data_IF_354912750656
#
_entry.id   IF_354912750656
#
_cell.length_a   1.000
_cell.length_b   1.000
_cell.length_c   1.000
_cell.angle_alpha   90.00
_cell.angle_beta   90.00
_cell.angle_gamma   90.00
#
_symmetry.space_group_name_H-M   'P 1'
#
loop_
_entity.id
_entity.type
_entity.pdbx_description
1 polymer ?
#
# COMPACT_ATOMS: atom_id res chain seq x y z
N UNK A 1 -2.51 -54.71 -41.53
CA UNK A 1 -2.54 -53.09 -41.06
C UNK A 1 -1.64 -52.53 -42.14
N UNK A 2 -2.21 -51.86 -42.94
CA UNK A 2 -1.46 -50.60 -43.76
C UNK A 2 -1.27 -49.67 -43.16
N UNK A 3 0.11 -49.17 -43.29
CA UNK A 3 0.57 -48.05 -42.36
C UNK A 3 -0.02 -46.71 -43.06
N UNK A 4 -0.35 -46.83 -44.16
CA UNK A 4 -0.84 -45.35 -44.88
C UNK A 4 -2.56 -44.83 -44.53
N UNK A 5 -3.36 -45.91 -43.38
CA UNK A 5 -4.25 -45.33 -43.18
C UNK A 5 -3.67 -44.64 -41.30
N UNK A 6 -4.55 -43.82 -40.98
CA UNK A 6 -4.28 -43.34 -39.85
C UNK A 6 -5.04 -44.12 -38.62
N UNK A 7 -4.21 -44.45 -37.58
CA UNK A 7 -4.41 -45.71 -36.43
C UNK A 7 -5.34 -45.04 -35.81
N UNK A 8 -6.66 -45.94 -35.52
CA UNK A 8 -7.70 -45.95 -34.60
C UNK A 8 -7.80 -45.03 -33.50
N UNK A 9 -8.44 -43.63 -33.24
CA UNK A 9 -8.31 -43.02 -32.11
C UNK A 9 -8.15 -44.12 -30.49
N UNK A 10 -7.18 -43.85 -29.59
CA UNK A 10 -7.32 -44.83 -28.52
C UNK A 10 -8.65 -43.97 -27.44
N UNK A 11 -9.34 -44.98 -27.09
CA UNK A 11 -10.26 -44.62 -26.23
C UNK A 11 -10.05 -43.82 -25.05
N UNK A 12 -8.80 -44.20 -24.69
CA UNK A 12 -8.49 -43.72 -23.25
C UNK A 12 -7.89 -42.62 -23.35
N UNK A 13 -7.52 -41.88 -24.24
CA UNK A 13 -6.44 -41.09 -24.43
C UNK A 13 -8.12 -40.03 -25.09
N UNK A 14 -9.41 -40.25 -25.28
CA UNK A 14 -10.47 -39.44 -25.48
C UNK A 14 -11.15 -39.46 -24.09
N UNK A 15 -11.22 -40.16 -23.03
CA UNK A 15 -11.81 -40.24 -22.35
C UNK A 15 -11.24 -39.10 -21.34
N UNK A 16 -9.90 -38.16 -21.15
CA UNK A 16 -9.83 -37.38 -20.68
C UNK A 16 -10.44 -36.21 -21.54
N UNK A 17 -10.27 -36.07 -22.16
CA UNK A 17 -10.53 -34.79 -23.17
C UNK A 17 -12.41 -34.70 -23.04
N UNK A 18 -12.91 -36.34 -23.26
CA UNK A 18 -14.22 -36.41 -22.41
C UNK A 18 -14.67 -35.94 -21.14
N UNK A 19 -14.21 -36.31 -20.27
CA UNK A 19 -14.40 -35.70 -18.85
C UNK A 19 -14.32 -34.42 -18.25
N UNK A 20 -12.82 -33.82 -18.97
CA UNK A 20 -12.79 -32.65 -19.05
C UNK A 20 -12.41 -32.01 -20.12
N UNK A 21 -13.17 -31.62 -20.72
CA UNK A 21 -13.26 -30.92 -22.16
C UNK A 21 -13.48 -29.45 -22.22
N UNK A 22 -12.25 -29.07 -22.67
CA UNK A 22 -11.79 -27.70 -22.76
C UNK A 22 -12.49 -26.50 -23.31
N UNK A 23 -13.70 -27.25 -24.22
CA UNK A 23 -14.31 -26.86 -25.35
C UNK A 23 -15.59 -26.63 -23.90
N UNK A 24 -16.34 -27.32 -23.36
CA UNK A 24 -17.70 -27.50 -22.65
C UNK A 24 -17.75 -26.63 -20.99
N UNK A 25 -16.37 -26.51 -20.83
CA UNK A 25 -16.42 -25.36 -19.46
C UNK A 25 -16.82 -23.95 -19.59
N UNK A 26 -17.88 -23.65 -19.18
CA UNK A 26 -18.33 -22.19 -18.61
C UNK A 26 -16.91 -21.73 -17.60
N UNK A 27 -16.52 -20.63 -18.60
CA UNK A 27 -14.78 -20.09 -17.55
C UNK A 27 -16.29 -18.66 -17.00
N UNK A 28 -16.19 -18.93 -15.82
CA UNK A 28 -16.57 -17.82 -15.98
C UNK A 28 -15.87 -16.63 -15.37
N UNK A 29 -15.27 -15.79 -16.79
CA UNK A 29 -13.76 -14.86 -16.31
C UNK A 29 -14.66 -13.96 -15.90
N UNK A 30 -15.38 -13.50 -15.75
CA UNK A 30 -15.73 -12.41 -14.46
C UNK A 30 -15.22 -12.50 -13.20
N UNK A 31 -15.01 -13.95 -12.31
CA UNK A 31 -14.67 -14.06 -11.61
C UNK A 31 -13.44 -13.93 -12.06
N UNK A 32 -12.58 -14.32 -12.77
CA UNK A 32 -10.99 -14.45 -12.43
C UNK A 32 -10.43 -13.37 -13.56
N UNK A 33 -11.06 -12.84 -13.70
CA UNK A 33 -10.68 -10.97 -14.46
C UNK A 33 -10.82 -9.94 -13.38
N UNK A 34 -9.93 -9.09 -13.38
CA UNK A 34 -9.98 -8.07 -11.93
C UNK A 34 -9.89 -6.71 -13.06
N UNK A 35 -10.73 -5.82 -12.73
CA UNK A 35 -10.59 -4.42 -13.52
C UNK A 35 -9.69 -3.50 -12.23
N UNK A 36 -8.34 -3.26 -12.86
CA UNK A 36 -7.50 -2.68 -12.05
C UNK A 36 -7.46 -1.42 -12.17
N UNK A 37 -7.23 -0.73 -13.48
CA UNK A 37 -7.27 0.56 -13.97
C UNK A 37 -8.01 0.92 -15.45
N UNK A 38 -8.42 2.05 -15.69
CA UNK A 38 -8.91 2.75 -16.95
C UNK A 38 -8.51 4.05 -16.76
N UNK A 39 -7.78 3.65 -17.95
CA UNK A 39 -7.08 5.33 -18.55
C UNK A 39 -7.57 5.48 -19.64
N UNK A 40 -7.30 7.63 -20.30
CA UNK A 40 -8.14 7.62 -21.61
C UNK A 40 -6.79 8.43 -22.09
N UNK A 41 -5.96 7.91 -23.30
CA UNK A 41 -4.99 8.09 -24.12
C UNK A 41 -5.47 8.88 -25.54
N UNK A 42 -4.86 10.03 -25.60
CA UNK A 42 -5.73 10.85 -26.48
C UNK A 42 -6.64 10.48 -27.31
N UNK A 43 -7.94 10.63 -25.85
CA UNK A 43 -9.41 10.53 -25.74
C UNK A 43 -9.47 8.47 -26.14
N UNK A 44 -8.47 8.08 -26.38
CA UNK A 44 -9.00 6.69 -26.61
C UNK A 44 -9.08 5.85 -24.91
N UNK A 45 -10.27 4.83 -24.93
CA UNK A 45 -9.65 4.03 -23.60
C UNK A 45 -9.03 3.19 -23.32
N UNK A 46 -7.91 2.79 -22.37
CA UNK A 46 -7.33 2.24 -22.31
C UNK A 46 -7.72 0.81 -20.78
N UNK A 47 -7.99 0.20 -20.55
CA UNK A 47 -8.41 -0.73 -19.55
C UNK A 47 -6.73 -1.69 -19.39
N UNK A 48 -6.66 -1.73 -17.91
CA UNK A 48 -5.71 -2.70 -17.12
C UNK A 48 -6.61 -3.87 -15.89
N UNK A 49 -6.48 -5.00 -17.14
CA UNK A 49 -6.88 -5.98 -16.16
C UNK A 49 -6.30 -7.13 -16.12
N UNK A 50 -6.02 -7.49 -14.23
CA UNK A 50 -5.57 -8.81 -13.88
C UNK A 50 -6.12 -9.73 -13.62
N UNK A 51 -5.17 -10.71 -14.61
CA UNK A 51 -6.32 -12.85 -14.08
C UNK A 51 -5.54 -12.52 -12.62
N UNK A 52 -6.63 -12.89 -12.09
CA UNK A 52 -6.13 -13.60 -10.75
C UNK A 52 -5.72 -14.68 -10.33
N UNK A 53 -5.82 -16.11 -11.43
CA UNK A 53 -5.30 -16.86 -11.84
C UNK A 53 -4.04 -17.08 -12.22
N UNK A 54 -3.42 -16.58 -13.27
CA UNK A 54 -2.06 -16.38 -13.19
C UNK A 54 -1.16 -14.89 -12.98
N UNK A 55 -1.83 -14.43 -11.96
CA UNK A 55 -1.28 -13.33 -11.85
C UNK A 55 -0.91 -11.93 -12.72
N UNK A 56 -1.24 -12.11 -13.83
CA UNK A 56 -0.72 -11.36 -14.72
C UNK A 56 -1.91 -10.31 -15.16
N UNK A 57 -1.27 -8.78 -15.13
CA UNK A 57 -1.63 -7.43 -15.80
C UNK A 57 -1.77 -7.46 -17.29
N UNK A 58 -2.76 -7.43 -17.71
CA UNK A 58 -3.06 -7.29 -19.10
C UNK A 58 -3.65 -5.89 -19.47
N UNK A 59 -3.29 -5.29 -20.87
CA UNK A 59 -3.43 -4.48 -21.11
C UNK A 59 -4.78 -4.46 -22.38
N UNK A 60 -5.78 -3.82 -22.62
CA UNK A 60 -6.61 -4.29 -23.75
C UNK A 60 -7.43 -2.55 -23.64
N UNK A 61 -7.02 -2.45 -24.87
CA UNK A 61 -7.68 -1.27 -25.71
C UNK A 61 -8.96 -1.69 -27.01
N UNK A 62 -9.58 -0.77 -27.53
CA UNK A 62 -10.42 -0.90 -28.67
C UNK A 62 -9.46 -2.14 -29.79
N UNK A 63 -8.18 -1.87 -30.15
CA UNK A 63 -7.47 -2.78 -30.71
C UNK A 63 -7.55 -4.17 -30.23
N UNK A 64 -7.87 -5.88 -30.60
CA UNK A 64 -7.33 -6.53 -30.28
C UNK A 64 -5.92 -6.68 -29.60
N UNK A 65 -5.65 -7.91 -28.21
CA UNK A 65 -4.34 -7.59 -28.71
C UNK A 65 -3.98 -9.30 -29.09
N UNK A 66 -2.90 -9.73 -28.46
CA UNK A 66 -2.15 -11.31 -28.38
C UNK A 66 -3.08 -12.61 -28.25
N UNK A 67 -4.12 -11.91 -27.35
CA UNK A 67 -5.40 -12.60 -26.93
C UNK A 67 -6.61 -12.70 -27.69
N UNK A 68 -6.47 -11.78 -28.57
CA UNK A 68 -7.73 -11.36 -29.61
C UNK A 68 -8.70 -10.36 -28.67
N UNK A 69 -8.15 -10.33 -27.55
CA UNK A 69 -9.02 -9.35 -26.60
C UNK A 69 -9.30 -7.43 -26.98
N UNK A 70 -10.26 -7.19 -26.99
CA UNK A 70 -10.21 -5.74 -26.91
C UNK A 70 -11.97 -5.26 -26.39
N UNK A 71 -11.66 -3.72 -25.98
CA UNK A 71 -12.33 -2.86 -25.56
C UNK A 71 -13.32 -2.30 -26.11
N UNK A 72 -14.75 -2.45 -25.90
CA UNK A 72 -15.64 -1.92 -26.80
C UNK A 72 -16.54 -0.66 -25.84
N UNK A 73 -16.49 -0.49 -24.61
CA UNK A 73 -16.55 0.47 -24.01
C UNK A 73 -15.63 0.90 -22.60
N UNK A 74 -15.98 1.58 -22.24
CA UNK A 74 -15.22 2.38 -20.81
C UNK A 74 -16.53 3.33 -20.49
N UNK A 75 -16.84 3.00 -19.69
CA UNK A 75 -17.72 4.14 -18.49
C UNK A 75 -17.10 4.53 -16.95
N UNK A 76 -16.96 5.88 -17.25
CA UNK A 76 -16.14 6.82 -16.20
C UNK A 76 -17.50 7.18 -15.16
N UNK A 77 -16.94 6.37 -13.88
CA UNK A 77 -17.52 6.64 -13.23
C UNK A 77 -17.33 7.87 -12.48
N UNK A 78 -17.98 8.89 -11.27
CA UNK A 78 -17.77 9.94 -10.80
C UNK A 78 -16.90 9.23 -9.81
N UNK A 79 -16.95 8.23 -9.04
CA UNK A 79 -16.19 7.18 -8.24
C UNK A 79 -15.73 6.31 -9.07
N UNK A 80 -14.38 5.60 -8.64
CA UNK A 80 -13.86 4.50 -9.09
C UNK A 80 -14.84 3.05 -8.87
N UNK A 81 -14.88 3.20 -8.09
CA UNK A 81 -16.05 2.10 -7.75
C UNK A 81 -16.96 1.80 -8.82
N UNK A 82 -17.77 2.90 -9.73
CA UNK A 82 -18.86 3.35 -10.54
C UNK A 82 -18.22 2.85 -11.77
N UNK A 83 -16.62 2.93 -12.17
CA UNK A 83 -16.12 2.98 -13.34
C UNK A 83 -16.81 1.16 -14.01
N UNK A 84 -17.26 1.27 -15.34
CA UNK A 84 -17.22 0.28 -16.15
C UNK A 84 -16.55 -0.16 -16.96
N UNK A 85 -16.32 -1.15 -17.64
CA UNK A 85 -16.16 -1.35 -18.73
C UNK A 85 -16.97 -2.35 -19.07
N UNK A 86 -17.38 -2.55 -20.59
CA UNK A 86 -17.32 -3.80 -21.94
C UNK A 86 -15.95 -4.08 -22.75
N UNK A 87 -16.01 -5.37 -22.10
CA UNK A 87 -14.66 -6.08 -23.11
C UNK A 87 -15.23 -7.10 -24.08
N UNK A 88 -13.76 -7.19 -25.20
CA UNK A 88 -15.13 -8.88 -25.79
C UNK A 88 -13.47 -9.76 -25.43
N UNK A 89 -13.73 -10.96 -25.16
CA UNK A 89 -12.63 -11.83 -25.35
C UNK A 89 -13.27 -13.28 -25.76
N UNK A 90 -12.26 -13.56 -26.60
CA UNK A 90 -13.17 -14.38 -27.86
C UNK A 90 -14.48 -14.32 -28.36
N UNK A 91 -15.98 -14.90 -28.45
CA UNK A 91 -17.01 -14.91 -28.79
C UNK A 91 -17.50 -13.70 -27.72
N UNK A 92 -17.01 -13.66 -26.00
CA UNK A 92 -18.22 -13.46 -25.44
C UNK A 92 -17.82 -12.12 -25.66
N UNK A 93 -18.79 -11.52 -24.83
CA UNK A 93 -18.73 -9.96 -23.88
C UNK A 93 -19.12 -10.03 -22.60
N UNK A 94 -18.14 -9.72 -22.01
CA UNK A 94 -18.19 -9.74 -20.42
C UNK A 94 -18.16 -7.73 -19.92
N UNK A 95 -19.05 -7.94 -19.01
CA UNK A 95 -18.76 -6.38 -17.97
C UNK A 95 -18.47 -6.15 -16.76
N UNK A 96 -16.98 -5.44 -16.85
CA UNK A 96 -16.34 -5.39 -15.43
C UNK A 96 -16.52 -3.98 -14.84
N UNK A 97 -16.28 -4.17 -13.74
CA UNK A 97 -16.51 -3.12 -12.53
C UNK A 97 -14.99 -2.90 -12.13
N UNK A 98 -14.42 -1.91 -11.83
CA UNK A 98 -13.24 -1.54 -11.21
C UNK A 98 -13.16 -2.10 -10.08
N UNK A 99 -12.57 -2.86 -9.31
CA UNK A 99 -12.14 -3.45 -8.06
C UNK A 99 -10.79 -2.61 -7.87
N UNK A 100 -10.89 -1.40 -7.18
CA UNK A 100 -9.93 -0.90 -6.91
C UNK A 100 -8.73 -1.46 -5.89
N UNK A 101 -7.52 -2.43 -6.38
CA UNK A 101 -6.85 -2.68 -5.66
C UNK A 101 -6.51 -2.46 -4.52
N UNK A 102 -7.20 -3.20 -3.24
CA UNK A 102 -6.79 -3.66 -2.09
C UNK A 102 -5.36 -3.90 -2.31
N UNK A 103 -4.80 -3.24 -2.33
CA UNK A 103 -3.14 -3.46 -2.43
C UNK A 103 -3.18 -3.73 -1.19
N UNK A 104 -2.77 -5.30 -0.34
CA UNK A 104 -2.74 -5.87 1.16
C UNK A 104 -1.49 -4.52 1.46
N UNK A 105 -1.55 -3.78 1.77
CA UNK A 105 -1.10 -2.88 2.56
C UNK A 105 -2.25 -3.75 4.02
N UNK A 106 -1.70 -4.67 4.74
CA UNK A 106 -2.07 -4.84 6.35
C UNK A 106 -2.63 -3.85 7.23
N UNK A 107 -4.08 -3.87 7.62
CA UNK A 107 -5.19 -3.37 8.40
C UNK A 107 -4.62 -2.37 9.11
N UNK A 108 -5.27 -1.51 8.42
CA UNK A 108 -5.14 -0.08 9.27
C UNK A 108 -5.63 1.32 8.28
N UNK A 109 -7.02 0.98 7.79
CA UNK A 109 -7.04 2.18 7.12
C UNK A 109 -8.61 2.84 6.98
N UNK A 110 -9.45 3.27 7.97
CA UNK A 110 -10.48 4.04 7.90
C UNK A 110 -10.19 5.45 7.50
N UNK A 111 -10.31 6.10 6.72
CA UNK A 111 -9.98 7.09 5.94
C UNK A 111 -10.85 7.92 5.57
N UNK A 112 -11.69 8.12 5.51
CA UNK A 112 -12.78 8.78 4.66
C UNK A 112 -12.30 10.54 5.02
N UNK A 113 -12.06 11.21 3.33
CA UNK A 113 -12.44 12.49 3.34
C UNK A 113 -11.43 13.49 4.20
N UNK A 114 -11.40 14.41 3.10
CA UNK A 114 -11.18 15.85 3.14
C UNK A 114 -9.63 16.53 3.77
N UNK A 115 -8.99 17.02 2.56
CA UNK A 115 -8.19 18.26 2.66
C UNK A 115 -7.33 18.53 3.57
N UNK A 116 -6.24 19.03 3.10
CA UNK A 116 -5.70 20.39 3.53
C UNK A 116 -4.33 20.42 3.19
N UNK A 117 -4.60 21.82 2.04
CA UNK A 117 -2.87 22.41 1.67
C UNK A 117 -2.20 23.11 3.21
N UNK A 118 -0.58 22.18 3.86
CA UNK A 118 -0.59 23.32 4.71
C UNK A 118 0.95 22.56 4.58
N UNK A 119 2.05 23.33 3.65
CA UNK A 119 3.33 22.77 3.65
C UNK A 119 4.12 22.43 4.65
N UNK A 120 4.91 21.26 4.64
CA UNK A 120 6.44 21.91 4.98
C UNK A 120 7.26 20.48 4.83
N UNK A 121 8.37 21.13 4.40
CA UNK A 121 9.85 20.30 4.39
C UNK A 121 9.84 18.63 4.01
N UNK A 122 10.38 19.06 2.93
CA UNK A 122 11.19 18.02 2.42
C UNK A 122 11.93 16.90 3.17
N UNK A 123 11.50 15.70 2.62
CA UNK A 123 12.62 14.44 2.73
C UNK A 123 12.42 12.97 2.51
N UNK A 124 12.23 12.69 0.99
CA UNK A 124 12.99 11.53 0.49
C UNK A 124 12.93 10.41 1.14
N UNK A 125 12.25 9.18 0.50
CA UNK A 125 12.56 7.92 1.09
C UNK A 125 12.92 7.14 2.03
N UNK A 126 12.66 5.89 2.90
CA UNK A 126 13.02 5.55 3.58
C UNK A 126 12.35 5.49 4.87
N UNK A 127 11.23 4.27 5.01
CA UNK A 127 10.98 3.90 6.29
C UNK A 127 11.76 4.17 7.39
N UNK A 128 11.59 5.87 7.83
CA UNK A 128 12.40 6.07 8.86
C UNK A 128 11.65 5.82 10.03
N UNK A 129 12.97 4.94 10.60
CA UNK A 129 12.38 4.06 12.50
C UNK A 129 12.23 5.27 12.96
N UNK A 130 10.85 4.81 13.58
CA UNK A 130 9.93 5.58 14.47
C UNK A 130 10.36 4.89 15.54
N UNK A 131 11.34 5.77 16.44
CA UNK A 131 11.72 5.27 17.76
C UNK A 131 10.29 5.87 18.70
N UNK A 132 9.32 6.20 18.78
CA UNK A 132 7.82 6.34 18.98
C UNK A 132 7.22 5.17 18.88
N UNK A 133 7.41 4.32 18.05
CA UNK A 133 6.68 2.48 17.75
C UNK A 133 7.21 1.68 19.00
N UNK A 134 8.68 2.14 18.98
CA UNK A 134 9.09 0.90 20.20
C UNK A 134 8.11 1.44 21.77
N UNK A 135 7.77 2.17 22.19
CA UNK A 135 6.75 2.98 23.03
C UNK A 135 5.48 2.49 23.34
N UNK A 136 5.24 1.78 22.40
CA UNK A 136 3.83 0.89 22.80
C UNK A 136 2.84 1.15 21.98
N UNK A 137 1.38 1.62 22.15
CA UNK A 137 0.39 2.42 21.70
C UNK A 137 0.00 3.41 21.51
N UNK A 138 0.70 4.30 23.20
CA UNK A 138 1.08 5.39 23.31
C UNK A 138 2.30 5.96 23.45
N UNK A 139 2.77 5.64 22.03
CA UNK A 139 4.21 6.02 21.96
C UNK A 139 4.36 7.10 21.35
N UNK A 140 3.76 7.78 20.41
CA UNK A 140 3.76 8.77 19.97
C UNK A 140 3.41 10.25 21.05
N UNK A 141 2.31 9.76 22.06
CA UNK A 141 2.23 11.24 23.27
C UNK A 141 3.25 11.17 24.11
N UNK A 142 3.47 9.50 24.41
CA UNK A 142 5.07 9.38 25.36
C UNK A 142 6.16 10.92 24.65
N UNK A 143 6.30 10.33 23.34
CA UNK A 143 7.82 10.64 23.11
C UNK A 143 7.35 12.20 22.93
N UNK A 144 5.79 12.62 22.68
CA UNK A 144 5.92 14.29 22.38
C UNK A 144 6.16 14.70 23.69
N UNK A 145 5.51 14.22 25.26
CA UNK A 145 5.33 14.49 25.84
C UNK A 145 6.94 14.67 26.71
N UNK A 146 8.17 14.75 26.02
CA UNK A 146 10.03 14.67 26.17
C UNK A 146 10.06 16.05 25.70
N UNK A 147 10.91 16.89 26.53
CA UNK A 147 11.47 17.92 25.56
C UNK A 147 11.79 17.58 24.31
N UNK A 148 12.19 18.99 23.61
CA UNK A 148 12.86 18.84 22.20
C UNK A 148 14.15 17.98 22.36
N UNK A 149 14.98 18.06 22.87
CA UNK A 149 16.20 18.06 23.64
C UNK A 149 16.77 16.72 24.12
N UNK A 150 15.39 16.43 24.71
CA UNK A 150 15.35 14.89 25.34
C UNK A 150 15.14 13.71 24.40
N UNK A 151 13.97 13.85 23.40
CA UNK A 151 13.77 13.34 22.15
C UNK A 151 14.68 12.60 21.49
N UNK A 152 15.90 14.29 21.06
CA UNK A 152 17.26 14.00 20.08
C UNK A 152 18.13 12.89 21.25
N UNK A 153 18.05 13.00 22.27
CA UNK A 153 18.86 11.81 23.04
C UNK A 153 18.18 10.77 23.21
N UNK A 154 16.81 10.43 23.39
CA UNK A 154 16.57 9.30 22.92
C UNK A 154 16.43 8.68 21.69
N UNK A 155 16.22 9.27 20.54
CA UNK A 155 16.39 9.04 19.28
C UNK A 155 18.19 8.09 19.07
N UNK A 156 19.16 9.05 20.10
CA UNK A 156 20.46 8.46 19.55
C UNK A 156 21.30 7.34 20.31
N UNK A 157 20.28 7.35 21.39
CA UNK A 157 20.56 5.84 22.45
C UNK A 157 19.51 5.05 22.01
N UNK A 158 18.70 5.14 21.41
CA UNK A 158 17.85 3.88 20.63
C UNK A 158 18.67 3.60 19.29
N UNK A 159 18.91 4.09 18.38
CA UNK A 159 19.57 3.95 17.15
C UNK A 159 20.88 3.12 17.33
N UNK A 160 21.75 4.01 18.23
CA UNK A 160 23.31 3.53 18.56
C UNK A 160 22.69 1.89 19.37
N UNK A 161 21.81 1.52 19.81
CA UNK A 161 21.73 0.17 20.45
C UNK A 161 21.40 -0.84 19.48
N UNK A 162 20.31 -0.54 18.50
CA UNK A 162 20.06 -1.26 17.34
C UNK A 162 21.20 -1.33 16.24
N UNK A 163 21.86 -0.48 16.05
CA UNK A 163 23.48 -0.46 15.02
C UNK A 163 24.00 -1.23 15.73
N UNK A 164 24.42 -1.33 16.75
CA UNK A 164 25.35 -2.74 17.60
C UNK A 164 24.79 -3.78 17.89
N UNK A 165 23.63 -3.62 17.59
CA UNK A 165 22.85 -5.48 18.19
C UNK A 165 21.33 -5.24 16.98
N UNK A 166 21.92 -5.29 15.54
CA UNK A 166 20.62 -6.00 14.97
C UNK A 166 19.81 -6.59 14.90
N UNK A 167 20.72 -7.95 15.95
CA UNK A 167 20.00 -9.43 16.39
C UNK A 167 18.92 -9.15 17.16
N UNK A 168 18.63 -8.28 18.23
CA UNK A 168 17.91 -7.84 18.80
C UNK A 168 16.19 -8.19 18.22
N UNK A 169 15.26 -9.09 19.02
CA UNK A 169 13.97 -9.03 18.36
C UNK A 169 13.00 -7.70 18.96
N UNK A 170 12.20 -7.26 18.08
CA UNK A 170 11.52 -6.36 18.34
C UNK A 170 11.09 -5.90 19.65
N UNK A 171 10.63 -6.98 20.31
CA UNK A 171 10.19 -7.30 22.16
C UNK A 171 11.34 -6.48 22.70
N UNK A 172 12.62 -7.20 22.64
CA UNK A 172 13.89 -6.60 23.48
C UNK A 172 14.08 -4.99 22.90
N UNK A 173 14.20 -4.89 22.12
CA UNK A 173 14.26 -3.29 21.42
C UNK A 173 13.39 -2.08 22.25
N UNK A 174 12.15 -2.71 21.87
CA UNK A 174 10.55 -1.93 23.12
C UNK A 174 10.95 -1.93 24.23
N UNK A 175 11.67 -3.20 24.99
CA UNK A 175 11.84 -2.98 26.40
C UNK A 175 12.90 -1.94 26.69
N UNK A 176 13.98 -2.09 26.09
CA UNK A 176 15.02 -1.26 26.00
C UNK A 176 14.74 -0.06 25.91
N UNK A 177 13.70 0.14 24.75
CA UNK A 177 13.40 2.18 24.53
C UNK A 177 12.99 2.27 25.78
N UNK A 178 11.64 1.20 26.56
CA UNK A 178 10.89 2.17 27.76
C UNK A 178 11.59 2.44 28.70
N UNK A 179 12.78 1.19 29.23
CA UNK A 179 13.74 1.94 29.71
C UNK A 179 14.40 3.18 29.91
N UNK A 180 14.72 3.50 28.26
CA UNK A 180 15.41 4.92 27.84
C UNK A 180 14.99 6.18 28.04
N UNK A 181 13.51 5.74 27.52
CA UNK A 181 12.31 6.72 27.95
C UNK A 181 11.81 7.08 29.21
N UNK A 182 12.03 6.03 30.08
CA UNK A 182 11.93 6.48 31.80
C UNK A 182 13.36 7.02 32.42
N UNK A 183 14.15 6.61 31.92
CA UNK A 183 15.50 7.16 32.30
C UNK A 183 15.71 9.01 31.77
N UNK A 184 15.36 9.10 30.70
CA UNK A 184 15.39 10.14 30.10
C UNK A 184 14.20 10.96 30.82
N UNK A 185 12.74 10.78 30.82
CA UNK A 185 11.98 11.51 31.31
C UNK A 185 11.67 12.22 32.85
N UNK A 186 12.68 10.74 33.48
CA UNK A 186 13.30 11.36 35.06
C UNK A 186 14.10 12.55 34.87
N UNK A 187 15.16 12.59 33.85
CA UNK A 187 16.12 13.47 33.54
C UNK A 187 15.34 15.19 33.07
N UNK A 188 14.77 15.03 32.30
CA UNK A 188 13.94 15.90 31.90
C UNK A 188 12.96 16.53 32.93
N UNK A 189 12.50 16.04 33.48
CA UNK A 189 11.36 16.83 34.55
C UNK A 189 12.25 16.89 35.74
N UNK A 190 13.51 16.55 36.23
CA UNK A 190 14.42 17.19 36.77
C UNK A 190 15.76 18.15 36.39
N UNK A 191 15.69 18.68 35.08
CA UNK A 191 15.82 19.77 34.86
C UNK A 191 14.70 21.01 34.21
N UNK A 192 13.65 20.76 33.90
CA UNK A 192 12.83 21.32 33.98
C UNK A 192 12.59 22.47 35.41
N UNK A 193 13.02 22.06 36.55
CA UNK A 193 13.41 22.26 37.73
C UNK A 193 14.03 23.56 38.06
N UNK A 194 15.38 23.46 37.33
CA UNK A 194 16.86 24.62 37.66
C UNK A 194 16.00 26.12 36.77
N UNK A 195 15.33 26.96 36.90
CA UNK A 195 15.16 28.53 36.87
C UNK A 195 16.16 28.66 38.37
N UNK A 196 17.19 29.96 37.52
CA UNK A 196 16.77 31.35 38.33
C UNK A 196 17.28 32.29 37.41
N UNK A 197 16.06 33.27 37.80
CA UNK A 197 16.77 35.06 37.91
C UNK A 197 17.29 35.20 36.68
N UNK A 198 17.39 36.54 36.37
CA UNK A 198 17.27 38.13 37.00
C UNK A 198 17.18 38.90 35.57
N UNK A 199 16.10 39.70 35.39
CA UNK A 199 16.19 40.96 36.60
C UNK A 199 16.85 42.20 35.88
N UNK A 200 16.14 42.89 35.36
CA UNK A 200 16.61 44.24 35.51
C UNK A 200 15.47 45.29 35.03
N UNK A 201 15.19 46.09 35.61
CA UNK A 201 13.71 46.95 35.25
C UNK A 201 13.69 48.14 34.02
N UNK A 202 12.23 48.85 33.75
CA UNK A 202 12.23 49.45 32.72
C UNK A 202 13.08 50.91 32.86
N UNK A 203 13.62 51.51 32.51
CA UNK A 203 13.55 52.85 32.85
C UNK A 203 13.06 54.32 31.43
N UNK A 204 11.86 54.56 32.19
CA UNK A 204 10.92 55.77 31.00
C UNK A 204 12.17 56.75 31.47
N UNK A 205 12.00 57.31 30.14
CA UNK A 205 11.58 58.64 29.51
C UNK A 205 10.88 58.83 28.44
N UNK A 206 9.45 59.38 28.49
CA UNK A 206 9.59 61.02 28.50
C UNK A 206 10.64 62.16 27.61
N UNK A 207 9.71 62.62 26.80
CA UNK A 207 11.00 63.06 25.50
C UNK A 207 11.06 64.53 25.81
N UNK A 208 11.78 65.43 24.83
CA UNK A 208 11.85 66.61 24.66
C UNK A 208 12.24 66.71 23.11
#
# INVERSE_FOLDING_TARGET
MDPDLPQPLDFNFANSLLSESPFTRSVNLENTLQLTGVAYINGHPVATVLNKQTKQSLIVTEQPNELGWRLLAAEPGTDPSNTQIAMMVGPETITMHYHGQEMNNAPGGKGSAKSQLAGSGSGKDGTKFRTSSLLGDKGRELYASLSPDARDKFRDLVRARMEKHPEFTQEQNSDYAQKVFAKIKASDSSSSAKTPKTGKPPKKKQGA
#
